data_IF_558004088007
#
_entry.id   IF_558004088007
#
_cell.length_a   1.000
_cell.length_b   1.000
_cell.length_c   1.000
_cell.angle_alpha   90.00
_cell.angle_beta   90.00
_cell.angle_gamma   90.00
#
_symmetry.space_group_name_H-M   'P 1'
#
loop_
_entity.id
_entity.type
_entity.pdbx_description
1 polymer ?
#
# COMPACT_ATOMS: atom_id res chain seq x y z
N UNK A 1 -8.30 -7.74 -16.82
CA UNK A 1 -7.02 -8.58 -16.27
C UNK A 1 -5.94 -8.03 -16.15
N UNK A 2 -4.57 -8.31 -15.63
CA UNK A 2 -3.77 -8.10 -15.38
C UNK A 2 -2.59 -8.71 -16.53
N UNK A 3 -1.43 -8.04 -16.76
CA UNK A 3 -0.33 -8.17 -18.39
C UNK A 3 0.11 -9.71 -17.60
N UNK A 4 0.58 -10.56 -18.58
CA UNK A 4 1.72 -11.48 -18.32
C UNK A 4 3.04 -11.27 -16.64
N UNK A 5 3.34 -10.18 -16.83
CA UNK A 5 4.34 -10.09 -15.86
C UNK A 5 3.87 -8.68 -15.20
N UNK A 6 2.76 -8.75 -14.76
CA UNK A 6 2.24 -8.00 -13.75
C UNK A 6 1.98 -8.94 -12.68
N UNK A 7 1.93 -8.65 -11.39
CA UNK A 7 1.39 -8.96 -10.10
C UNK A 7 0.74 -8.28 -9.20
N UNK A 8 -0.65 -8.90 -8.81
CA UNK A 8 -1.22 -7.45 -8.09
C UNK A 8 -0.64 -7.25 -6.97
N UNK A 9 -1.15 -6.20 -6.34
CA UNK A 9 -0.73 -5.32 -5.02
C UNK A 9 -0.90 -6.03 -4.07
N UNK A 10 -2.25 -6.62 -3.96
CA UNK A 10 -2.82 -7.20 -2.76
C UNK A 10 -3.72 -8.31 -3.30
N UNK A 11 -4.44 -9.16 -2.23
CA UNK A 11 -6.07 -9.57 -2.35
C UNK A 11 -6.98 -8.65 -1.53
N UNK A 12 -8.15 -8.71 -2.23
CA UNK A 12 -9.18 -8.09 -1.43
C UNK A 12 -9.26 -8.88 -0.39
N UNK A 13 -9.78 -7.83 0.76
CA UNK A 13 -10.37 -8.60 1.85
C UNK A 13 -11.88 -8.23 2.03
N UNK A 14 -11.95 -6.72 1.89
CA UNK A 14 -13.20 -5.90 1.69
C UNK A 14 -13.13 -4.95 0.77
N UNK A 15 -14.90 -5.29 -0.22
CA UNK A 15 -14.34 -4.24 -1.82
C UNK A 15 -14.59 -4.87 -2.98
N UNK A 16 -14.44 -4.11 -4.20
CA UNK A 16 -14.47 -4.80 -5.06
C UNK A 16 -13.08 -5.13 -6.01
N UNK A 17 -11.70 -4.49 -5.50
CA UNK A 17 -10.53 -4.45 -6.10
C UNK A 17 -10.41 -3.77 -7.33
N UNK A 18 -9.45 -4.62 -8.53
CA UNK A 18 -9.46 -4.40 -9.38
C UNK A 18 -10.88 -4.60 -10.16
N UNK A 19 -11.90 -4.72 -10.06
CA UNK A 19 -13.21 -4.64 -11.08
C UNK A 19 -13.35 -6.02 -12.00
N UNK A 20 -12.23 -7.11 -11.64
CA UNK A 20 -12.43 -8.18 -13.04
C UNK A 20 -12.68 -9.11 -12.26
N UNK A 21 -13.61 -9.46 -10.58
CA UNK A 21 -13.91 -10.86 -9.90
C UNK A 21 -12.76 -11.27 -9.90
N UNK A 22 -11.76 -11.16 -9.81
CA UNK A 22 -10.62 -12.19 -9.19
C UNK A 22 -9.83 -11.97 -7.97
N UNK A 23 -10.99 -11.23 -7.19
CA UNK A 23 -10.44 -10.81 -6.02
C UNK A 23 -8.85 -9.75 -6.00
N UNK A 24 -8.43 -9.20 -6.55
CA UNK A 24 -7.39 -8.68 -6.66
C UNK A 24 -7.53 -7.29 -6.47
N UNK A 25 -6.15 -6.63 -6.32
CA UNK A 25 -6.12 -4.77 -5.96
C UNK A 25 -4.97 -4.73 -6.01
N UNK A 26 -4.81 -3.62 -7.30
CA UNK A 26 -4.07 -3.23 -8.05
C UNK A 26 -2.58 -3.77 -8.93
N UNK A 27 -1.92 -3.73 -9.09
CA UNK A 27 -0.52 -4.21 -10.14
C UNK A 27 0.85 -3.76 -9.75
N UNK A 28 1.69 -4.45 -10.09
CA UNK A 28 3.10 -4.33 -9.60
C UNK A 28 3.95 -4.90 -10.70
N UNK A 29 4.55 -3.97 -10.91
CA UNK A 29 5.67 -4.50 -12.49
C UNK A 29 6.85 -3.45 -11.96
N UNK A 30 7.99 -4.31 -11.74
CA UNK A 30 9.57 -3.92 -11.43
C UNK A 30 8.63 -2.81 -9.85
N UNK A 31 9.32 -1.32 -10.51
CA UNK A 31 9.62 -0.66 -10.09
C UNK A 31 8.13 0.02 -9.87
N UNK A 32 6.85 0.15 -10.25
CA UNK A 32 6.07 0.55 -11.15
C UNK A 32 4.67 0.22 -10.56
N UNK A 33 4.46 0.53 -9.50
CA UNK A 33 2.48 0.16 -8.72
C UNK A 33 1.60 1.22 -9.25
N UNK A 34 0.60 0.38 -9.41
CA UNK A 34 -0.86 1.12 -9.76
C UNK A 34 -1.76 0.55 -8.60
N UNK A 35 -2.50 1.25 -7.92
CA UNK A 35 -3.60 1.12 -7.32
C UNK A 35 -4.82 1.86 -7.34
N UNK A 36 -6.26 1.18 -6.87
CA UNK A 36 -7.37 1.98 -6.60
C UNK A 36 -8.06 2.42 -5.25
N UNK A 37 -7.07 2.34 -4.77
CA UNK A 37 -7.07 3.07 -2.90
C UNK A 37 -6.88 4.83 -2.96
N UNK A 38 -8.51 4.99 -2.49
CA UNK A 38 -8.44 6.08 -2.58
C UNK A 38 -8.43 6.95 -1.12
N UNK A 39 -8.01 8.02 -1.08
CA UNK A 39 -7.50 9.07 -0.15
C UNK A 39 -6.27 9.01 -0.40
N UNK A 40 -4.95 10.01 0.60
CA UNK A 40 -3.76 10.16 0.11
C UNK A 40 -2.92 8.68 0.67
N UNK A 41 -2.78 7.70 -0.11
CA UNK A 41 -2.70 6.54 0.04
C UNK A 41 -1.57 5.90 0.89
N UNK A 42 -0.48 6.58 0.67
CA UNK A 42 0.99 6.59 1.03
C UNK A 42 0.82 6.61 2.80
N UNK A 43 -0.28 8.25 3.04
CA UNK A 43 -0.28 8.76 4.53
C UNK A 43 -0.86 7.50 5.31
N UNK A 44 -2.02 6.95 4.25
CA UNK A 44 -3.13 6.16 4.99
C UNK A 44 -2.18 4.57 5.09
N UNK A 45 -1.44 4.29 4.66
CA UNK A 45 -0.42 3.16 4.54
C UNK A 45 1.01 3.11 4.35
N UNK A 46 1.63 3.49 6.11
CA UNK A 46 2.90 4.19 6.64
C UNK A 46 3.99 2.95 5.86
N UNK A 47 3.17 1.58 5.58
CA UNK A 47 4.40 0.56 5.73
C UNK A 47 4.52 0.31 4.36
N UNK A 48 3.72 0.69 2.91
CA UNK A 48 3.61 0.77 1.92
C UNK A 48 5.04 1.84 1.39
N UNK A 49 4.81 3.25 2.34
CA UNK A 49 5.22 3.82 1.67
C UNK A 49 6.66 3.84 2.13
N UNK A 50 7.16 2.82 3.63
CA UNK A 50 8.50 2.38 3.85
C UNK A 50 8.60 2.16 2.89
N UNK A 51 8.17 0.58 2.07
CA UNK A 51 8.40 -0.40 1.07
C UNK A 51 8.83 0.67 -0.01
N UNK A 52 8.65 1.56 -0.39
CA UNK A 52 8.69 2.16 -1.67
C UNK A 52 10.19 3.19 -1.17
N UNK A 53 9.89 3.72 -0.10
CA UNK A 53 11.36 4.26 -0.11
C UNK A 53 12.49 3.28 0.19
N UNK A 54 12.25 2.48 1.01
CA UNK A 54 13.53 1.42 1.19
C UNK A 54 13.91 0.76 -0.03
N UNK A 55 13.12 0.29 -0.58
CA UNK A 55 13.08 0.20 -2.72
C UNK A 55 13.84 1.15 -3.49
N UNK A 56 13.77 2.30 -3.08
CA UNK A 56 14.15 3.31 -3.44
C UNK A 56 15.34 3.71 -3.25
N UNK A 57 15.77 3.45 -2.12
CA UNK A 57 17.06 3.75 -1.71
C UNK A 57 18.27 2.54 -1.34
N UNK A 58 17.78 1.25 -2.20
CA UNK A 58 18.01 0.27 -2.03
C UNK A 58 19.04 -0.26 -0.60
N UNK A 59 17.68 -0.13 0.48
CA UNK A 59 18.02 -0.69 1.66
C UNK A 59 17.29 -1.81 2.21
N UNK A 60 17.61 -2.41 2.83
CA UNK A 60 16.03 -3.67 3.48
C UNK A 60 15.26 -2.87 4.53
N UNK A 61 15.27 -1.90 5.29
CA UNK A 61 14.63 -1.49 5.94
C UNK A 61 14.89 -0.09 6.61
N UNK A 62 13.57 0.95 6.62
CA UNK A 62 14.37 2.70 7.16
C UNK A 62 14.21 2.35 8.88
N UNK A 63 15.15 3.17 9.37
CA UNK A 63 14.68 3.16 10.77
C UNK A 63 13.72 3.74 11.30
N UNK A 64 12.88 3.62 12.08
CA UNK A 64 11.64 3.79 12.64
C UNK A 64 11.86 5.24 13.44
N UNK A 65 10.28 6.03 13.11
CA UNK A 65 9.79 7.31 13.66
C UNK A 65 9.51 7.14 14.53
N UNK A 66 10.19 7.83 15.61
CA UNK A 66 9.42 8.08 16.91
C UNK A 66 8.31 8.86 16.74
N UNK A 67 7.42 9.09 16.65
CA UNK A 67 5.75 10.36 16.05
C UNK A 67 4.63 9.54 16.76
N UNK A 68 4.38 10.00 17.97
CA UNK A 68 3.63 9.64 18.65
C UNK A 68 2.11 10.21 18.16
N UNK A 69 2.46 11.36 18.21
CA UNK A 69 0.87 11.53 17.29
C UNK A 69 0.74 11.10 16.27
N UNK A 70 1.39 11.10 15.63
CA UNK A 70 0.83 9.91 14.06
C UNK A 70 0.07 8.35 14.71
N UNK A 71 0.37 8.10 15.41
CA UNK A 71 0.28 6.27 16.40
C UNK A 71 -1.29 7.20 16.91
N UNK A 72 -1.01 7.99 17.54
CA UNK A 72 -3.08 8.29 18.15
C UNK A 72 -3.80 9.01 17.24
N UNK A 73 -3.14 9.64 16.16
CA UNK A 73 -4.40 9.90 14.67
C UNK A 73 -4.84 8.84 13.98
N UNK A 74 -3.82 7.39 14.14
CA UNK A 74 -4.31 6.24 13.12
C UNK A 74 -4.94 5.43 14.37
N UNK A 75 -4.69 5.57 15.89
CA UNK A 75 -6.07 4.92 16.60
C UNK A 75 -7.41 5.29 16.54
N UNK A 76 -7.24 6.75 16.68
CA UNK A 76 -8.14 7.55 16.69
C UNK A 76 -9.15 7.16 15.05
N UNK A 77 -8.98 7.52 14.00
CA UNK A 77 -9.09 6.72 12.91
C UNK A 77 -9.57 5.04 13.03
N UNK A 78 -8.87 4.30 13.60
CA UNK A 78 -9.65 3.25 13.38
C UNK A 78 -10.81 2.60 14.44
N UNK A 79 -11.11 3.78 15.31
CA UNK A 79 -12.30 3.98 16.09
C UNK A 79 -14.07 4.47 15.97
N UNK A 80 -13.44 5.59 14.33
CA UNK A 80 -14.74 5.99 13.98
C UNK A 80 -14.80 4.88 13.04
#
# INVERSE_FOLDING_TARGET
>A
TLGPDTKPLGKVTRGVGNGVGDGNEGAVQGSVYGTYLHGPVLARNPEFADHLLARALNVESLPPLDLPVVEQLRRERLRA
#
